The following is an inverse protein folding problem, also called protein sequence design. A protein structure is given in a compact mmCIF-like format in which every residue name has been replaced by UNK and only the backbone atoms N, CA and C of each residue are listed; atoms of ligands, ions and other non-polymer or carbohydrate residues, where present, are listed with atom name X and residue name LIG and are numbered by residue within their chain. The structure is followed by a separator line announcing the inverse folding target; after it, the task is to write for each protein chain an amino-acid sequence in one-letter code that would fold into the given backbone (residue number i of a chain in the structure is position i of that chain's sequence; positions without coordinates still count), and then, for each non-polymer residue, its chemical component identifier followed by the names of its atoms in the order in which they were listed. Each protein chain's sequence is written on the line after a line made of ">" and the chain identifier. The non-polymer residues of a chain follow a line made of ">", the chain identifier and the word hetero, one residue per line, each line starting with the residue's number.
data_IF_373683154007
#
_entry.id   IF_373683154007
#
_cell.length_a   1.000
_cell.length_b   1.000
_cell.length_c   1.000
_cell.angle_alpha   90.00
_cell.angle_beta   90.00
_cell.angle_gamma   90.00
#
_symmetry.space_group_name_H-M   'P 1'
#
loop_
_entity.id
_entity.type
_entity.pdbx_description
1 polymer ?
#
# COMPACT_ATOMS: atom_id res chain seq x y z
N UNK A 1 11.51 9.03 -14.04
CA UNK A 1 11.63 8.98 -12.30
C UNK A 1 10.39 10.36 -11.73
N UNK A 2 9.75 9.89 -10.73
CA UNK A 2 9.14 10.62 -10.08
C UNK A 2 10.12 11.20 -8.87
N UNK A 3 10.27 11.65 -8.01
CA UNK A 3 10.38 11.73 -6.81
C UNK A 3 9.48 10.87 -5.78
N UNK A 4 9.99 10.57 -4.94
CA UNK A 4 9.30 9.45 -3.97
C UNK A 4 8.71 9.97 -2.78
N UNK A 5 7.21 10.53 -2.79
CA UNK A 5 6.49 11.46 -1.69
C UNK A 5 6.12 10.92 -0.71
N UNK A 6 5.14 10.25 -1.04
CA UNK A 6 4.45 9.03 -0.30
C UNK A 6 4.70 7.58 -0.61
N UNK A 7 4.28 7.33 1.34
CA UNK A 7 4.44 5.93 1.82
C UNK A 7 2.96 5.57 2.12
N UNK A 8 2.03 4.76 2.22
CA UNK A 8 1.01 4.99 3.11
C UNK A 8 0.24 3.75 2.93
N UNK A 9 -0.86 3.11 3.95
CA UNK A 9 -1.52 2.21 3.70
C UNK A 9 -2.85 2.44 2.81
N UNK A 10 -3.37 2.11 2.02
CA UNK A 10 -4.27 1.69 1.06
C UNK A 10 -5.46 1.30 1.45
N UNK A 11 -6.50 1.91 2.31
CA UNK A 11 -6.60 3.08 1.77
C UNK A 11 -6.28 4.53 2.38
N UNK A 12 -6.01 5.59 2.22
CA UNK A 12 -5.04 6.22 3.25
C UNK A 12 -5.77 6.82 4.91
N UNK A 13 -7.20 6.92 4.90
CA UNK A 13 -7.75 7.16 5.89
C UNK A 13 -9.13 6.39 6.46
N UNK A 14 -9.79 5.41 5.36
CA UNK A 14 -10.98 4.80 6.29
C UNK A 14 -11.89 5.54 5.93
N UNK A 15 -13.37 5.01 6.44
CA UNK A 15 -14.33 6.04 7.33
C UNK A 15 -13.46 6.47 8.70
N UNK A 16 -14.63 7.80 8.83
CA UNK A 16 -14.81 8.67 10.35
C UNK A 16 -15.54 7.25 11.57
N UNK A 17 -16.78 6.78 10.89
CA UNK A 17 -17.50 6.00 11.35
C UNK A 17 -17.40 4.91 11.37
N UNK A 18 -16.50 3.60 11.71
CA UNK A 18 -16.40 2.57 11.32
C UNK A 18 -15.12 1.71 11.27
N UNK A 19 -15.00 0.85 10.89
CA UNK A 19 -13.62 0.04 10.39
C UNK A 19 -13.19 0.54 8.81
N UNK A 20 -11.41 1.37 9.45
CA UNK A 20 -10.43 1.39 8.37
C UNK A 20 -11.31 0.54 6.92
N UNK A 21 -11.22 -0.48 6.91
CA UNK A 21 -11.45 -1.79 5.85
C UNK A 21 -12.83 -2.33 6.73
N UNK A 22 -14.58 -2.44 6.52
CA UNK A 22 -14.96 -3.30 6.75
C UNK A 22 -14.79 -5.19 6.39
N UNK A 23 -13.99 -5.04 5.77
CA UNK A 23 -13.34 -6.82 5.06
C UNK A 23 -12.46 -7.40 6.01
N UNK A 24 -11.83 -6.40 6.35
CA UNK A 24 -10.78 -6.39 7.87
C UNK A 24 -10.61 -5.73 8.96
N UNK A 25 -12.09 -5.60 9.62
CA UNK A 25 -11.82 -4.87 11.01
C UNK A 25 -10.63 -4.55 11.52
N UNK A 26 -10.15 -6.19 11.90
CA UNK A 26 -9.48 -6.22 13.34
C UNK A 26 -7.79 -5.60 12.81
N UNK A 27 -7.45 -5.09 11.70
CA UNK A 27 -6.22 -4.45 10.87
C UNK A 27 -6.35 -2.96 11.35
N UNK A 28 -7.60 -2.60 11.38
CA UNK A 28 -8.09 -1.16 12.08
C UNK A 28 -7.45 -0.08 12.96
N UNK A 29 -7.04 -0.74 14.37
CA UNK A 29 -6.11 -0.19 14.86
C UNK A 29 -4.17 0.05 14.50
N UNK A 30 -4.36 -0.62 13.46
CA UNK A 30 -2.86 -0.93 12.73
C UNK A 30 -2.73 0.04 11.10
N UNK A 31 -3.75 -0.11 10.79
CA UNK A 31 -3.88 1.00 9.54
C UNK A 31 -4.40 2.35 10.35
N UNK A 32 -4.95 2.90 11.44
CA UNK A 32 -4.89 4.11 11.90
C UNK A 32 -3.61 4.56 12.58
N UNK A 33 -3.28 3.82 13.63
CA UNK A 33 -1.47 3.91 14.06
C UNK A 33 -0.69 4.44 12.64
N UNK A 34 -0.48 3.48 12.08
CA UNK A 34 -0.42 3.73 10.47
C UNK A 34 0.19 4.98 9.63
N UNK A 35 -0.82 6.09 9.94
CA UNK A 35 -0.90 7.26 9.41
C UNK A 35 -0.28 7.98 9.92
N UNK A 36 0.31 8.22 11.19
CA UNK A 36 1.77 9.17 11.69
C UNK A 36 2.77 8.80 11.55
N UNK A 37 2.97 7.53 11.51
CA UNK A 37 4.04 7.07 11.08
C UNK A 37 4.34 7.31 9.63
N UNK A 38 3.23 7.04 8.46
CA UNK A 38 2.98 7.07 7.35
C UNK A 38 3.94 8.58 6.94
N UNK A 39 3.24 8.92 7.49
CA UNK A 39 3.54 10.63 7.19
C UNK A 39 4.82 11.76 7.35
N UNK A 40 5.04 10.68 8.72
CA UNK A 40 6.55 11.40 8.89
C UNK A 40 7.84 10.67 8.17
N UNK A 41 7.66 9.46 8.35
CA UNK A 41 8.44 8.44 7.26
C UNK A 41 8.90 9.67 5.96
N UNK A 42 7.31 9.54 4.97
CA UNK A 42 6.97 10.40 4.26
C UNK A 42 7.55 11.24 4.14
N UNK A 43 7.43 12.35 4.93
CA UNK A 43 8.13 13.88 5.06
C UNK A 43 10.17 13.26 4.73
N UNK A 44 10.63 12.54 6.01
CA UNK A 44 12.10 12.44 5.47
C UNK A 44 12.07 11.81 4.34
N UNK A 45 11.64 11.09 3.83
CA UNK A 45 11.58 10.53 2.31
C UNK A 45 11.97 11.90 0.90
N UNK A 46 10.60 12.75 1.57
CA UNK A 46 11.24 13.83 0.56
C UNK A 46 11.91 14.49 0.76
N UNK A 47 13.22 14.81 2.16
CA UNK A 47 14.10 15.87 2.25
C UNK A 47 15.07 14.77 1.37
N UNK A 48 15.33 13.59 1.48
CA UNK A 48 16.13 12.62 0.92
C UNK A 48 16.83 12.79 -0.62
N UNK A 49 15.49 12.63 -1.51
CA UNK A 49 15.31 13.62 -3.08
C UNK A 49 15.39 11.49 -3.48
N UNK A 50 14.75 10.34 -2.93
CA UNK A 50 15.13 9.38 -3.50
C UNK A 50 14.34 9.37 -4.70
N UNK A 51 14.08 9.09 -5.86
CA UNK A 51 13.89 8.84 -6.99
C UNK A 51 13.16 7.39 -7.39
N UNK A 52 11.86 7.15 -7.93
CA UNK A 52 11.17 5.73 -8.09
C UNK A 52 10.38 6.24 -9.34
N UNK A 53 10.44 5.17 -9.75
CA UNK A 53 8.87 4.99 -11.41
C UNK A 53 7.63 5.66 -10.91
N UNK A 54 6.82 5.65 -9.10
CA UNK A 54 6.04 6.29 -9.23
C UNK A 54 6.25 7.38 -8.04
N UNK A 55 5.54 8.48 -7.82
CA UNK A 55 5.62 8.77 -6.56
C UNK A 55 5.18 8.29 -5.06
N UNK A 56 4.76 7.48 -4.91
CA UNK A 56 4.05 6.93 -3.91
C UNK A 56 4.15 5.63 -4.08
N UNK A 57 4.75 4.98 -2.89
CA UNK A 57 4.45 3.10 -2.37
C UNK A 57 3.35 2.83 -1.50
N UNK A 58 2.75 2.24 -2.02
CA UNK A 58 1.16 1.72 -0.93
C UNK A 58 1.17 0.17 -0.85
N UNK A 59 0.85 -0.11 0.64
CA UNK A 59 0.61 -1.02 1.54
C UNK A 59 -0.63 -1.50 1.58
N UNK A 60 -0.98 -2.75 1.38
CA UNK A 60 -2.61 -2.88 1.80
C UNK A 60 -2.32 -3.93 2.94
N UNK A 61 -3.08 -4.29 4.02
CA UNK A 61 -2.98 -5.17 4.93
C UNK A 61 -4.60 -5.94 4.86
N UNK A 62 -4.05 -7.09 5.41
CA UNK A 62 -4.56 -8.51 5.58
C UNK A 62 -4.86 -8.93 7.17
N UNK A 63 -5.59 -9.76 8.21
CA UNK A 63 -5.17 -10.59 8.77
C UNK A 63 -4.71 -11.73 8.38
N UNK A 64 -3.29 -11.99 8.79
CA UNK A 64 -3.12 -13.70 8.97
C UNK A 64 -3.38 -14.62 9.83
N UNK A 65 -2.25 -15.42 9.91
CA UNK A 65 -2.49 -16.79 11.09
C UNK A 65 -1.85 -16.47 11.86
N UNK A 66 -1.81 -17.04 12.98
CA UNK A 66 -0.84 -16.98 14.14
C UNK A 66 0.92 -16.83 13.94
N UNK A 67 1.90 -16.14 14.58
CA UNK A 67 2.82 -16.14 14.15
C UNK A 67 3.81 -14.55 14.21
N UNK A 68 4.82 -14.46 13.18
CA UNK A 68 5.14 -13.33 12.88
C UNK A 68 4.28 -11.95 11.37
N UNK A 69 4.51 -11.06 11.99
CA UNK A 69 4.36 -10.24 10.72
C UNK A 69 4.63 -10.58 9.51
N UNK A 70 4.35 -10.43 8.74
CA UNK A 70 4.95 -10.55 6.91
C UNK A 70 4.16 -9.46 6.11
N UNK A 71 5.61 -9.11 5.26
CA UNK A 71 5.68 -7.91 4.25
C UNK A 71 6.45 -8.72 2.91
N UNK A 72 5.08 -8.96 1.95
CA UNK A 72 5.48 -9.43 0.73
C UNK A 72 5.28 -7.91 -0.36
N UNK A 73 7.01 -7.60 -0.37
CA UNK A 73 7.07 -6.04 -1.34
C UNK A 73 7.57 -6.75 -3.12
N UNK A 74 6.48 -6.28 -3.64
CA UNK A 74 6.30 -6.12 -4.71
C UNK A 74 7.18 -5.46 -5.55
N UNK A 75 8.52 -6.26 -6.27
CA UNK A 75 9.36 -5.83 -7.24
C UNK A 75 9.38 -5.53 -8.45
N UNK A 76 8.15 -6.12 -9.06
CA UNK A 76 8.01 -6.61 -10.28
C UNK A 76 6.25 -5.44 -10.82
N UNK A 77 6.26 -4.40 -9.84
CA UNK A 77 4.18 -4.41 -10.08
C UNK A 77 4.36 -3.84 -11.25
N UNK A 78 2.95 -3.90 -11.85
CA UNK A 78 2.26 -4.14 -13.37
C UNK A 78 1.96 -2.34 -13.47
N UNK A 79 1.50 -1.71 -12.10
CA UNK A 79 0.77 -0.27 -11.82
C UNK A 79 1.33 0.84 -10.97
N UNK A 80 1.77 0.48 -9.89
CA UNK A 80 2.19 0.85 -9.08
C UNK A 80 2.79 0.74 -7.90
N UNK A 81 4.36 0.99 -7.16
CA UNK A 81 4.85 -0.01 -6.31
C UNK A 81 3.91 0.17 -4.95
N UNK A 82 4.10 -1.12 -4.44
CA UNK A 82 3.15 -1.97 -3.32
C UNK A 82 3.92 -3.05 -2.27
N UNK A 83 3.35 -2.92 -1.70
CA UNK A 83 3.74 -4.04 -0.49
C UNK A 83 2.37 -4.96 0.71
N UNK A 84 2.65 -6.83 0.30
CA UNK A 84 1.06 -6.42 1.15
C UNK A 84 1.56 -7.18 2.98
N UNK A 85 1.20 -6.62 3.29
CA UNK A 85 1.57 -6.77 4.84
C UNK A 85 0.26 -7.80 5.23
N UNK A 86 0.74 -8.61 6.13
CA UNK A 86 0.22 -9.55 6.74
C UNK A 86 0.36 -9.61 8.24
N UNK A 87 -0.73 -9.32 9.28
CA UNK A 87 -0.84 -9.10 11.01
C UNK A 87 -1.15 -10.93 10.95
N UNK A 88 -0.14 -10.97 12.32
CA UNK A 88 -1.04 -12.28 13.18
C UNK A 88 -2.03 -11.57 14.03
N UNK A 89 -2.92 -12.49 14.99
CA UNK A 89 -4.06 -11.88 15.22
C UNK A 89 -3.24 -10.98 16.79
N UNK A 90 -2.27 -11.18 17.40
CA UNK A 90 -1.29 -10.53 18.70
C UNK A 90 -0.91 -9.30 17.97
N UNK A 91 -1.09 -9.17 16.74
CA UNK A 91 -1.05 -7.26 16.35
C UNK A 91 -2.11 -6.13 16.92
N UNK A 92 -3.65 -7.15 17.28
CA UNK A 92 -4.60 -6.92 17.71
C UNK A 92 -4.71 -6.05 18.94
N UNK A 93 -4.12 -6.30 20.16
CA UNK A 93 -4.05 -6.39 21.45
C UNK A 93 -2.50 -5.56 21.63
N UNK A 94 -1.82 -4.69 20.85
CA UNK A 94 -0.72 -4.43 20.83
C UNK A 94 -0.76 -2.77 21.34
N UNK A 95 -0.36 -2.04 22.72
CA UNK A 95 -0.23 -0.60 22.92
C UNK A 95 -0.15 0.35 21.77
N UNK A 96 0.06 1.68 21.98
CA UNK A 96 -0.11 2.34 20.81
C UNK A 96 1.37 2.47 20.54
N UNK A 97 2.30 2.54 21.11
CA UNK A 97 3.46 2.33 21.20
C UNK A 97 4.20 1.09 20.89
N UNK A 98 3.92 -0.12 20.65
CA UNK A 98 4.70 -1.46 20.06
C UNK A 98 3.85 -1.15 18.74
N UNK A 99 2.32 -0.65 18.92
CA UNK A 99 1.75 -0.90 17.46
C UNK A 99 2.96 0.01 16.40
N UNK A 100 2.85 1.30 16.61
CA UNK A 100 3.88 2.26 16.08
C UNK A 100 4.68 2.04 15.70
N UNK A 101 5.73 1.29 16.64
CA UNK A 101 7.31 0.79 16.21
C UNK A 101 7.03 -0.73 15.00
N UNK A 102 6.00 -1.45 15.14
CA UNK A 102 5.69 -2.26 14.26
C UNK A 102 4.90 -2.19 12.92
N UNK A 103 4.55 -0.46 12.96
CA UNK A 103 3.57 0.09 11.79
C UNK A 103 5.46 0.45 11.09
N UNK A 104 6.32 0.97 11.67
CA UNK A 104 7.45 1.47 10.82
C UNK A 104 8.30 0.56 10.87
N UNK A 105 8.29 -0.72 11.44
CA UNK A 105 9.65 -2.03 11.03
C UNK A 105 8.94 -2.79 9.40
N UNK A 106 7.56 -2.71 9.46
CA UNK A 106 6.71 -3.45 8.56
C UNK A 106 7.22 -2.13 7.25
N UNK A 107 6.95 -0.83 7.21
CA UNK A 107 6.96 -0.01 6.13
C UNK A 107 8.35 0.15 6.02
N UNK A 108 9.49 0.58 6.70
CA UNK A 108 10.92 0.43 6.73
C UNK A 108 11.43 -0.94 6.10
N UNK A 109 11.33 -1.86 6.55
CA UNK A 109 11.08 -3.47 5.97
C UNK A 109 11.02 -3.42 4.22
N UNK A 110 9.75 -3.19 4.20
CA UNK A 110 9.19 -3.55 2.95
C UNK A 110 10.20 -1.91 2.32
N UNK A 111 10.47 -1.07 2.31
CA UNK A 111 11.41 0.21 2.01
C UNK A 111 12.56 -0.34 1.29
N UNK A 112 13.08 -0.83 2.15
CA UNK A 112 14.59 -1.71 2.11
C UNK A 112 14.31 -2.95 1.15
N UNK A 113 13.74 -3.33 1.10
CA UNK A 113 13.61 -4.78 -0.22
C UNK A 113 13.05 -4.10 -1.59
N UNK A 114 12.21 -2.88 -1.49
CA UNK A 114 12.22 -2.40 -2.76
C UNK A 114 13.10 -1.24 -2.96
N UNK A 115 14.09 -0.88 -2.00
CA UNK A 115 15.29 -0.11 -2.34
C UNK A 115 16.41 -0.69 -2.99
N UNK A 116 16.83 -2.16 -2.64
CA UNK A 116 17.36 -2.84 -2.78
C UNK A 116 17.06 -3.82 -4.10
N UNK A 117 15.68 -3.69 -4.87
CA UNK A 117 15.07 -3.88 -5.85
C UNK A 117 15.47 -2.61 -6.86
N UNK A 118 15.42 -1.76 -6.26
CA UNK A 118 16.02 -0.34 -7.46
C UNK A 118 17.32 0.17 -7.37
N UNK A 119 18.27 -0.18 -6.42
CA UNK A 119 19.52 0.23 -6.26
C UNK A 119 19.41 1.42 -5.32
N UNK A 120 18.63 1.91 -4.65
CA UNK A 120 18.50 2.98 -3.76
C UNK A 120 19.52 2.96 -2.98
N UNK A 121 19.88 4.00 -2.64
CA UNK A 121 21.16 4.10 -1.10
C UNK A 121 20.13 3.84 0.03
N UNK A 122 20.85 2.46 0.92
CA UNK A 122 20.33 2.00 2.25
C UNK A 122 20.05 3.10 3.40
N UNK A 123 21.69 4.08 3.28
CA UNK A 123 21.94 4.49 4.37
C UNK A 123 20.35 5.92 4.37
N UNK A 124 19.87 6.22 3.33
CA UNK A 124 19.20 7.30 3.20
C UNK A 124 18.08 6.68 3.61
N UNK A 125 17.94 5.50 3.65
CA UNK A 125 16.30 4.99 4.22
C UNK A 125 16.42 4.62 5.54
N UNK A 126 17.98 4.09 5.97
CA UNK A 126 17.88 4.22 7.65
C UNK A 126 17.81 5.63 8.25
N UNK A 127 18.26 6.77 7.76
CA UNK A 127 17.84 7.89 7.99
C UNK A 127 16.64 8.43 8.08
N UNK A 128 15.75 7.85 7.18
CA UNK A 128 14.24 8.30 7.45
C UNK A 128 13.59 7.10 8.12
N UNK A 129 14.38 5.81 8.33
CA UNK A 129 13.76 5.63 9.70
C UNK A 129 14.18 6.28 10.91
N UNK A 130 15.55 6.58 11.46
CA UNK A 130 15.58 7.11 12.35
C UNK A 130 14.77 8.43 12.72
N UNK A 131 14.53 9.03 11.37
CA UNK A 131 13.65 10.65 11.75
C UNK A 131 12.50 10.07 12.51
N UNK A 132 12.11 9.25 11.92
CA UNK A 132 10.71 8.72 12.49
C UNK A 132 10.55 8.36 13.86
N UNK A 133 11.86 7.26 14.89
CA UNK A 133 12.38 7.11 16.00
C UNK A 133 12.22 8.83 16.56
N UNK A 134 12.96 9.24 16.24
CA UNK A 134 13.55 10.88 17.22
C UNK A 134 12.38 11.27 17.08
N UNK A 135 11.17 11.55 16.26
CA UNK A 135 9.74 12.01 16.60
C UNK A 135 9.03 11.54 17.08
N UNK A 136 9.62 10.24 18.05
CA UNK A 136 8.35 9.29 18.94
C UNK A 136 7.02 8.62 17.92
N UNK A 137 7.71 8.39 16.55
CA UNK A 137 6.13 7.91 15.73
C UNK A 137 5.20 8.81 15.29
N UNK A 138 5.32 10.57 16.05
CA UNK A 138 4.25 11.43 15.74
C UNK A 138 4.60 11.77 14.62
N UNK A 139 3.37 12.74 14.58
CA UNK A 139 3.45 13.65 12.81
C UNK A 139 2.70 14.92 13.37
N UNK A 140 3.71 16.00 13.12
CA UNK A 140 2.96 17.56 13.33
C UNK A 140 3.22 18.09 12.26
N UNK A 141 2.42 19.11 12.12
CA UNK A 141 2.73 20.25 11.37
C UNK A 141 2.44 21.58 11.13
N UNK A 142 3.01 22.52 11.03
CA UNK A 142 2.75 23.67 11.53
C UNK A 142 2.40 24.52 10.18
N UNK A 143 1.35 25.48 10.01
CA UNK A 143 1.53 26.20 9.13
C UNK A 143 2.22 27.82 9.48
N UNK A 144 2.08 28.70 8.04
CA UNK A 144 2.84 29.45 7.68
C UNK A 144 1.91 30.22 8.81
N UNK A 145 2.55 31.87 9.18
CA UNK A 145 2.29 32.74 10.33
C UNK A 145 1.19 33.44 9.35
N UNK A 146 0.28 34.09 10.13
CA UNK A 146 -0.26 34.98 9.12
C UNK A 146 -0.78 36.45 10.12
N UNK A 147 0.13 37.03 9.73
CA UNK A 147 -1.24 38.47 10.38
C UNK A 147 -1.57 38.84 10.71
N UNK A 148 -2.15 39.58 11.56
CA UNK A 148 -3.23 40.72 11.85
C UNK A 148 -3.43 41.86 11.04
N UNK A 149 -4.06 42.39 10.84
CA UNK A 149 -4.16 43.56 10.07
C UNK A 149 -3.70 44.84 10.54
N UNK A 150 -4.25 45.05 12.11
CA UNK A 150 -2.96 45.70 13.08
C UNK A 150 -1.30 45.36 13.63
N UNK A 151 -1.29 44.35 13.10
CA UNK A 151 0.15 43.69 13.36
C UNK A 151 0.91 43.45 14.71
N UNK A 152 -0.68 43.23 15.39
CA UNK A 152 0.02 43.42 16.67
C UNK A 152 -0.26 41.73 17.13
N UNK A 153 -1.21 41.20 16.29
CA UNK A 153 -1.08 39.72 16.43
C UNK A 153 -0.41 38.81 15.47
N UNK A 154 0.06 37.11 15.46
CA UNK A 154 0.21 36.49 14.22
C UNK A 154 -0.52 35.15 14.65
N UNK A 155 -1.39 34.92 13.91
CA UNK A 155 -1.71 32.92 13.92
C UNK A 155 -1.30 32.48 13.28
N UNK A 156 -1.39 30.75 13.13
CA UNK A 156 -1.04 29.76 12.90
C UNK A 156 -2.05 28.46 13.08
N UNK A 157 -2.28 27.93 12.16
CA UNK A 157 -2.30 26.55 12.55
C UNK A 157 -1.56 25.09 13.20
N UNK A 158 -1.63 24.83 13.83
CA UNK A 158 -1.06 23.73 14.27
C UNK A 158 -1.51 22.40 13.91
N UNK A 159 -1.22 21.47 13.37
CA UNK A 159 -1.84 19.78 13.03
C UNK A 159 -1.24 18.93 13.60
N UNK A 160 -1.82 17.73 14.02
CA UNK A 160 -0.85 16.53 14.64
C UNK A 160 -2.16 15.21 14.09
N UNK A 161 -1.42 14.29 13.61
CA UNK A 161 -2.64 13.11 13.15
C UNK A 161 -2.22 12.25 14.69
N UNK A 162 -3.21 11.89 15.34
CA UNK A 162 -3.62 10.83 15.98
C UNK A 162 -3.79 9.60 15.67
N UNK A 163 -3.57 8.59 16.87
CA UNK A 163 -3.23 7.01 16.96
C UNK A 163 -4.63 6.41 16.47
N UNK A 164 -5.90 7.17 16.40
CA UNK A 164 -6.52 6.84 15.85
C UNK A 164 -6.99 7.17 13.98
N UNK A 165 -5.70 7.80 13.32
CA UNK A 165 -5.76 7.89 11.90
C UNK A 165 -6.90 9.47 11.50
N UNK A 166 -6.95 9.74 12.22
CA UNK A 166 -7.29 11.35 11.96
C UNK A 166 -6.52 13.00 12.53
N UNK A 167 -6.25 13.97 12.03
CA UNK A 167 -6.11 14.55 12.28
C UNK A 167 -6.21 15.55 13.19
N UNK A 168 -5.80 16.22 14.12
CA UNK A 168 -6.52 17.55 14.76
C UNK A 168 -5.71 19.06 14.72
N UNK A 169 -6.30 19.77 14.54
CA UNK A 169 -6.03 21.34 14.30
C UNK A 169 -5.86 22.16 15.50
N UNK A 170 -4.90 22.92 16.23
CA UNK A 170 -5.51 23.57 17.13
C UNK A 170 -4.89 24.92 16.47
N UNK A 171 -5.53 26.79 16.84
CA UNK A 171 -5.15 27.63 16.28
C UNK A 171 -4.11 28.34 17.26
N UNK A 172 -2.76 28.74 17.22
CA UNK A 172 -1.89 29.35 18.36
C UNK A 172 -1.83 30.63 17.68
N UNK A 173 -2.21 31.60 18.05
CA UNK A 173 -1.91 33.01 18.41
C UNK A 173 -0.88 33.62 19.35
N UNK A 174 0.23 34.34 18.83
CA UNK A 174 1.14 35.14 19.47
C UNK A 174 0.73 36.61 19.13
N UNK A 175 1.04 37.34 20.41
CA UNK A 175 1.48 38.94 20.42
C UNK A 175 2.79 39.44 20.46
N UNK A 176 2.56 39.69 19.63
CA UNK A 176 4.06 40.33 18.64
C UNK A 176 4.97 41.51 19.90
N UNK A 177 4.11 41.64 20.45
CA UNK A 177 4.81 43.02 21.58
C UNK A 177 5.13 42.51 22.50
N UNK A 178 4.42 41.71 22.88
CA UNK A 178 4.59 41.11 24.26
C UNK A 178 5.05 39.52 24.34
N UNK A 179 5.06 38.89 23.49
CA UNK A 179 5.62 37.09 23.18
C UNK A 179 4.14 36.55 23.69
N UNK A 180 3.56 37.14 24.32
CA UNK A 180 1.92 35.63 24.69
C UNK A 180 1.56 35.11 23.52
N UNK A 181 1.68 33.81 24.35
CA UNK A 181 0.81 32.66 23.25
C UNK A 181 -0.73 32.33 23.85
N UNK A 182 -1.29 32.67 22.87
CA UNK A 182 -2.88 31.93 23.11
C UNK A 182 -3.21 30.69 21.94
N UNK A 183 -4.01 29.97 22.81
CA UNK A 183 -3.97 28.72 22.16
C UNK A 183 -5.64 28.12 21.88
N UNK A 184 -6.42 27.86 20.93
CA UNK A 184 -7.56 27.23 20.69
C UNK A 184 -7.97 25.67 21.60
N UNK A 185 -8.90 25.47 22.16
CA UNK A 185 -9.27 24.09 22.34
C UNK A 185 -8.73 23.13 20.89
N UNK A 186 -7.95 21.98 20.44
CA UNK A 186 -8.40 20.96 19.42
C UNK A 186 -9.79 20.90 18.63
N UNK A 187 -9.41 21.00 16.99
CA UNK A 187 -10.48 20.66 16.51
C UNK A 187 -10.60 19.62 15.15
N UNK A 188 -11.43 18.71 14.79
CA UNK A 188 -10.91 17.90 14.05
C UNK A 188 -10.69 18.20 12.85
N UNK A 189 -9.11 17.68 12.01
CA UNK A 189 -8.68 18.08 10.82
C UNK A 189 -8.90 16.91 9.92
N UNK A 190 -8.63 17.05 8.57
CA UNK A 190 -7.73 16.14 7.83
C UNK A 190 -7.14 14.93 8.01
N UNK A 191 -6.63 13.91 7.35
CA UNK A 191 -5.49 13.21 8.01
C UNK A 191 -4.45 13.29 7.08
N UNK A 192 -4.09 14.15 6.09
CA UNK A 192 -2.79 14.09 5.60
C UNK A 192 -2.14 15.43 5.73
N UNK A 193 -0.93 15.53 4.92
CA UNK A 193 -0.12 17.10 4.88
C UNK A 193 -0.28 17.26 4.09
N UNK A 194 -1.48 17.04 3.09
CA UNK A 194 -1.46 17.95 1.78
C UNK A 194 -3.01 18.42 2.15
N UNK A 195 -3.45 17.60 2.98
CA UNK A 195 -4.88 18.13 3.09
C UNK A 195 -4.77 19.25 4.75
N UNK A 196 -3.44 19.22 5.31
CA UNK A 196 -3.12 20.12 6.32
C UNK A 196 -2.85 21.63 5.64
N UNK A 197 -2.22 21.35 4.47
CA UNK A 197 -1.94 22.76 3.61
C UNK A 197 -2.90 23.15 3.12
N UNK A 198 -4.09 22.20 2.29
CA UNK A 198 -4.95 22.63 2.00
C UNK A 198 -5.78 24.05 3.03
N UNK A 199 -6.04 22.93 4.15
CA UNK A 199 -6.71 23.78 5.19
C UNK A 199 -5.86 24.88 5.83
N UNK A 200 -4.78 24.92 5.71
CA UNK A 200 -4.13 26.37 6.35
C UNK A 200 -4.33 27.45 5.66
N UNK A 201 -4.36 26.92 4.01
CA UNK A 201 -4.57 28.51 3.01
C UNK A 201 -5.80 29.15 3.73
N UNK A 202 -6.94 28.39 4.34
CA UNK A 202 -7.95 29.08 4.75
C UNK A 202 -8.13 29.88 5.79
N UNK A 203 -6.80 29.57 6.62
CA UNK A 203 -6.50 30.62 7.73
C UNK A 203 -6.86 31.70 7.54
N UNK A 204 -7.69 32.95 8.03
CA UNK A 204 -7.43 34.33 7.97
C UNK A 204 -8.04 34.87 8.58
N UNK A 205 -7.52 36.15 9.11
CA UNK A 205 -8.05 37.00 10.38
C UNK A 205 -9.11 37.57 9.66
N UNK A 206 -10.02 37.93 10.26
CA UNK A 206 -11.59 38.54 10.08
C UNK A 206 -11.97 39.81 10.73
N UNK A 207 -11.20 40.23 11.20
CA UNK A 207 -11.01 41.49 12.29
C UNK A 207 -9.61 41.25 13.09
N UNK A 208 -9.36 42.47 13.47
CA UNK A 208 -8.27 42.54 14.47
C UNK A 208 -8.65 41.48 15.72
N UNK A 209 -9.70 40.96 16.13
CA UNK A 209 -9.19 39.53 17.26
C UNK A 209 -10.19 38.58 16.54
N UNK A 210 -10.65 38.28 15.54
CA UNK A 210 -11.09 37.18 15.34
C UNK A 210 -10.67 36.62 14.02
N UNK A 211 -10.75 35.68 14.25
CA UNK A 211 -9.89 34.60 13.16
C UNK A 211 -10.70 33.31 12.88
N UNK A 212 -10.94 33.08 11.85
CA UNK A 212 -11.68 31.77 11.04
C UNK A 212 -10.63 30.94 10.28
N UNK A 213 -10.98 29.77 10.07
CA UNK A 213 -10.41 28.65 9.16
C UNK A 213 -10.98 27.21 8.96
N UNK A 214 -10.59 26.97 7.62
CA UNK A 214 -11.77 25.25 7.56
C UNK A 214 -10.61 24.64 8.09
N UNK A 215 -10.75 23.34 9.09
CA UNK A 215 -9.52 22.78 9.37
C UNK A 215 -9.29 21.62 8.81
N UNK A 216 -10.59 20.97 7.98
CA UNK A 216 -10.91 20.04 7.16
C UNK A 216 -11.14 20.07 5.83
N UNK A 217 -10.10 20.14 4.90
CA UNK A 217 -10.24 20.15 3.22
C UNK A 217 -9.37 19.15 2.44
N UNK A 218 -10.32 18.42 2.24
CA UNK A 218 -10.09 17.22 1.57
C UNK A 218 -9.86 16.99 -0.20
N UNK A 219 -9.68 15.97 -1.26
CA UNK A 219 -10.06 16.04 -2.16
C UNK A 219 -11.28 16.69 -2.76
N UNK A 220 -11.70 16.82 -4.44
CA UNK A 220 -13.17 16.88 -4.48
C UNK A 220 -14.51 17.74 -3.67
N UNK A 221 -13.87 19.13 -3.64
CA UNK A 221 -14.43 19.93 -2.74
C UNK A 221 -15.39 19.60 -1.74
N UNK A 222 -14.65 17.99 -1.08
CA UNK A 222 -14.96 17.49 0.70
C UNK A 222 -14.28 18.97 1.56
N UNK A 223 -15.05 18.88 2.74
CA UNK A 223 -14.66 20.22 3.36
C UNK A 223 -15.94 20.42 4.63
N UNK A 224 -15.13 20.01 5.64
CA UNK A 224 -15.90 20.47 7.27
C UNK A 224 -16.37 21.92 7.40
N UNK A 225 -16.75 22.49 8.14
CA UNK A 225 -17.93 23.50 8.51
C UNK A 225 -16.59 24.36 8.66
N UNK A 226 -16.29 25.68 8.33
CA UNK A 226 -15.41 27.10 9.03
C UNK A 226 -15.82 27.15 10.89
N UNK A 227 -14.68 27.03 11.09
CA UNK A 227 -14.41 27.33 12.49
C UNK A 227 -14.00 28.70 12.98
N UNK A 228 -14.25 29.48 13.77
CA UNK A 228 -14.22 30.97 13.92
C UNK A 228 -13.75 30.73 15.67
N UNK A 229 -12.52 31.56 15.88
CA UNK A 229 -11.88 32.13 16.68
C UNK A 229 -11.69 33.65 17.12
N UNK A 230 -12.18 33.61 18.37
CA UNK A 230 -12.00 35.21 19.38
C UNK A 230 -10.96 35.01 20.36
N UNK A 231 -10.08 36.34 20.05
CA UNK A 231 -8.74 35.72 21.52
C UNK A 231 -9.68 35.96 22.69
N UNK A 232 -10.36 36.58 23.09
CA UNK A 232 -10.86 36.12 24.09
C UNK A 232 -11.23 35.08 24.66
N UNK A 233 -11.52 34.11 23.57
CA UNK A 233 -11.99 32.68 23.86
C UNK A 233 -10.75 31.80 23.97
N UNK A 234 -9.37 32.01 24.11
CA UNK A 234 -7.83 31.36 23.76
C UNK A 234 -7.71 31.12 24.91
N UNK A 235 -7.14 30.20 25.02
CA UNK A 235 -6.17 29.72 26.49
C UNK A 235 -4.72 30.32 26.57
N UNK A 236 -4.10 31.04 27.31
CA UNK A 236 -3.15 31.49 27.27
C UNK A 236 -1.81 29.84 27.51
N UNK A 237 -0.76 29.98 27.13
CA UNK A 237 -0.22 28.69 27.14
C UNK A 237 1.53 29.03 27.13
N UNK A 238 2.11 28.21 27.69
CA UNK A 238 3.75 28.68 27.46
C UNK A 238 4.00 29.02 25.86
N UNK A 239 4.75 30.02 25.76
CA UNK A 239 5.57 29.82 24.36
C UNK A 239 6.17 28.84 23.84
N UNK A 240 6.36 28.51 22.54
CA UNK A 240 6.87 27.15 22.18
C UNK A 240 6.42 25.89 23.00
N UNK A 241 5.29 25.76 23.97
CA UNK A 241 5.20 24.48 24.54
C UNK A 241 4.66 23.88 23.24
N UNK A 242 5.56 22.59 22.83
CA UNK A 242 5.46 21.26 22.45
C UNK A 242 4.28 20.88 22.17
N UNK A 243 3.80 20.87 20.69
CA UNK A 243 2.08 20.27 20.47
C UNK A 243 2.64 19.19 19.11
N UNK A 244 2.12 18.31 19.27
CA UNK A 244 1.18 17.59 20.10
C UNK A 244 1.90 17.19 21.83
N UNK A 245 1.33 17.76 23.04
CA UNK A 245 2.20 17.26 23.84
C UNK A 245 2.96 16.13 24.01
N UNK A 246 3.81 15.74 24.43
CA UNK A 246 4.63 14.68 24.36
C UNK A 246 3.32 13.34 25.12
N UNK A 247 3.35 12.06 24.59
CA UNK A 247 2.50 11.63 24.85
C UNK A 247 3.38 10.78 26.72
N UNK A 248 2.03 10.32 27.46
CA UNK A 248 2.63 10.31 28.65
C UNK A 248 3.23 8.67 28.65
N UNK A 249 4.74 8.40 28.31
CA UNK A 249 5.05 7.15 27.78
C UNK A 249 6.59 7.56 28.11
N UNK A 250 6.99 6.05 28.22
CA UNK A 250 8.95 6.09 28.48
C UNK A 250 9.67 7.02 27.67
N UNK A 251 10.38 6.99 28.38
CA UNK A 251 11.61 8.44 28.06
C UNK A 251 12.00 8.72 27.04
N UNK A 252 11.89 6.77 26.32
CA UNK A 252 12.57 6.83 25.41
C UNK A 252 11.66 6.07 24.46
N UNK A 253 12.05 6.21 23.05
CA UNK A 253 10.98 5.65 22.05
C UNK A 253 11.40 3.69 21.94
N UNK A 254 10.42 3.17 21.93
CA UNK A 254 10.84 1.61 21.58
C UNK A 254 11.70 1.60 20.10
N UNK A 255 12.39 0.65 19.72
CA UNK A 255 12.79 0.81 18.39
C UNK A 255 12.78 -1.19 18.13
N UNK A 256 11.48 -1.41 18.90
CA UNK A 256 11.13 -2.69 18.41
C UNK A 256 10.11 -2.99 18.76
N UNK A 257 8.72 -3.63 17.80
CA UNK A 257 7.16 -3.98 18.79
C UNK A 257 7.62 -5.32 19.19
N UNK A 258 8.02 -6.03 19.37
CA UNK A 258 7.99 -7.06 20.41
C UNK A 258 7.39 -8.72 19.28
N UNK A 259 6.90 -8.41 18.02
CA UNK A 259 6.44 -8.81 17.05
C UNK A 259 7.77 -9.05 16.28
N UNK A 260 7.83 -10.35 15.99
CA UNK A 260 8.67 -11.28 14.64
C UNK A 260 8.35 -10.43 13.55
N UNK A 261 9.18 -9.85 12.33
CA UNK A 261 8.82 -9.64 11.29
C UNK A 261 9.42 -10.33 10.40
N UNK A 262 9.06 -10.93 9.14
CA UNK A 262 9.32 -11.13 8.07
C UNK A 262 9.43 -10.47 7.00
N UNK A 263 10.46 -9.92 6.25
CA UNK A 263 9.75 -9.05 4.86
C UNK A 263 10.16 -9.97 3.69
N UNK A 264 9.35 -9.88 2.51
CA UNK A 264 10.15 -11.08 1.56
C UNK A 264 10.38 -10.26 0.55
N UNK A 265 11.03 -10.21 -0.96
CA UNK A 265 10.24 -9.75 -2.06
C UNK A 265 9.68 -10.66 -2.64
N UNK A 266 8.31 -10.02 -3.50
CA UNK A 266 7.68 -11.15 -4.59
C UNK A 266 7.83 -10.64 -5.85
N UNK A 267 7.61 -11.43 -6.65
CA UNK A 267 7.35 -10.79 -8.40
C UNK A 267 8.49 -11.12 -8.79
N UNK A 268 9.00 -11.63 -10.45
CA UNK A 268 9.64 -12.16 -11.24
C UNK A 268 10.71 -12.03 -10.51
N UNK A 269 11.34 -11.15 -10.25
CA UNK A 269 12.68 -10.57 -10.18
C UNK A 269 13.36 -10.76 -8.63
N UNK A 270 12.02 -10.88 -7.52
CA UNK A 270 12.78 -11.68 -6.66
C UNK A 270 13.40 -12.71 -6.35
N UNK A 271 14.53 -12.83 -5.75
CA UNK A 271 15.40 -13.98 -5.22
C UNK A 271 14.34 -14.70 -4.74
N UNK A 272 13.24 -14.29 -3.49
CA UNK A 272 12.68 -15.11 -2.71
C UNK A 272 11.09 -15.43 -3.14
N UNK A 273 11.21 -15.24 -4.56
CA UNK A 273 10.03 -15.52 -5.24
C UNK A 273 10.29 -17.52 -5.41
N UNK A 274 8.87 -17.68 -5.27
CA UNK A 274 8.81 -19.77 -4.85
C UNK A 274 9.00 -19.73 -6.30
N UNK A 275 9.57 -20.97 -6.58
CA UNK A 275 9.16 -21.67 -7.76
C UNK A 275 7.72 -22.15 -7.99
N UNK A 276 6.92 -20.92 -8.77
CA UNK A 276 5.49 -21.39 -8.73
C UNK A 276 4.68 -21.09 -10.40
N UNK A 277 3.73 -21.97 -10.58
CA UNK A 277 2.92 -21.92 -11.49
C UNK A 277 1.56 -20.85 -11.63
N UNK A 278 1.72 -19.82 -12.24
CA UNK A 278 0.94 -18.59 -11.87
C UNK A 278 -0.24 -18.89 -12.90
N UNK A 279 -1.82 -18.78 -12.52
CA UNK A 279 -3.14 -18.65 -13.93
C UNK A 279 -3.36 -17.29 -14.12
N UNK A 280 -3.08 -16.62 -15.01
CA UNK A 280 -3.74 -15.04 -14.78
C UNK A 280 -5.08 -15.04 -15.33
N UNK A 281 -5.50 -15.99 -15.63
CA UNK A 281 -7.21 -16.21 -16.17
C UNK A 281 -7.11 -16.07 -17.90
N UNK A 282 -7.86 -15.67 -18.32
CA UNK A 282 -8.07 -16.10 -19.79
C UNK A 282 -9.05 -14.55 -20.37
N UNK A 283 -9.15 -13.56 -19.70
CA UNK A 283 -9.84 -12.41 -20.78
C UNK A 283 -11.13 -13.01 -20.83
N UNK A 284 -11.89 -12.18 -21.77
CA UNK A 284 -13.28 -12.23 -22.12
C UNK A 284 -13.62 -13.85 -22.28
N UNK A 285 -14.46 -14.61 -22.04
CA UNK A 285 -14.77 -16.15 -22.34
C UNK A 285 -15.72 -15.88 -22.91
N UNK A 286 -16.42 -15.01 -23.87
CA UNK A 286 -17.68 -14.81 -24.63
C UNK A 286 -17.85 -15.82 -25.84
N UNK A 287 -18.96 -16.72 -26.00
CA UNK A 287 -19.20 -17.51 -26.79
C UNK A 287 -17.84 -18.37 -26.66
N UNK A 288 -16.79 -18.79 -25.62
CA UNK A 288 -16.64 -20.17 -25.20
C UNK A 288 -17.66 -21.24 -24.99
N UNK A 289 -17.37 -22.73 -25.90
CA UNK A 289 -18.07 -23.85 -25.70
C UNK A 289 -17.85 -24.15 -23.86
N UNK A 290 -19.11 -24.63 -23.49
CA UNK A 290 -18.65 -25.12 -22.13
C UNK A 290 -18.42 -25.92 -21.90
N UNK A 291 -18.13 -27.11 -22.39
CA UNK A 291 -17.65 -28.42 -22.30
C UNK A 291 -15.92 -27.86 -22.29
N UNK A 292 -15.45 -27.39 -23.36
CA UNK A 292 -13.81 -26.55 -23.38
C UNK A 292 -13.40 -26.07 -22.34
N UNK A 293 -14.42 -24.69 -21.88
CA UNK A 293 -14.26 -23.80 -20.79
C UNK A 293 -13.90 -24.91 -19.43
N UNK A 294 -15.08 -25.84 -18.64
CA UNK A 294 -14.86 -26.40 -17.28
C UNK A 294 -14.03 -27.24 -17.52
N UNK A 295 -13.51 -27.88 -19.24
CA UNK A 295 -12.55 -28.78 -18.85
C UNK A 295 -10.78 -28.05 -18.56
N UNK A 296 -10.96 -26.76 -19.45
CA UNK A 296 -9.79 -25.72 -19.30
C UNK A 296 -9.46 -25.62 -17.51
N UNK A 297 -10.43 -24.24 -17.23
CA UNK A 297 -10.29 -24.34 -15.45
C UNK A 297 -10.37 -25.47 -14.50
N UNK A 298 -10.79 -26.76 -14.86
CA UNK A 298 -10.54 -28.59 -14.17
C UNK A 298 -9.06 -28.44 -14.01
N UNK A 299 -8.64 -28.46 -15.83
CA UNK A 299 -7.11 -29.18 -15.83
C UNK A 299 -6.04 -27.96 -14.88
N UNK A 300 -6.26 -26.48 -15.11
CA UNK A 300 -5.58 -25.71 -14.32
C UNK A 300 -5.32 -25.80 -12.78
N UNK A 301 -6.72 -26.43 -12.60
CA UNK A 301 -6.85 -26.25 -10.95
C UNK A 301 -6.37 -27.94 -10.51
N UNK A 302 -6.05 -28.67 -11.04
CA UNK A 302 -5.46 -30.04 -11.33
C UNK A 302 -3.99 -29.33 -11.23
N UNK A 303 -2.91 -28.58 -12.30
CA UNK A 303 -1.74 -28.38 -12.13
C UNK A 303 -1.62 -27.96 -10.97
N UNK A 304 -2.60 -26.75 -10.30
CA UNK A 304 -2.50 -25.60 -9.28
C UNK A 304 -2.42 -26.66 -7.88
N UNK A 305 -3.42 -27.88 -7.72
CA UNK A 305 -3.77 -28.27 -6.83
C UNK A 305 -2.47 -29.53 -6.50
N UNK A 306 -2.22 -30.32 -7.40
CA UNK A 306 -1.32 -31.18 -7.76
C UNK A 306 0.42 -31.20 -6.97
N UNK A 307 0.50 -31.95 -5.94
CA UNK A 307 2.08 -31.53 -5.40
C UNK A 307 3.52 -31.65 -7.41
N UNK A 308 2.99 -32.49 -7.80
CA UNK A 308 3.81 -32.91 -8.85
C UNK A 308 4.12 -32.12 -9.69
N UNK A 309 3.14 -30.80 -9.70
CA UNK A 309 3.62 -29.86 -10.56
C UNK A 309 4.66 -29.31 -10.16
N UNK A 310 4.06 -28.46 -9.05
CA UNK A 310 5.06 -27.48 -8.21
C UNK A 310 6.35 -28.39 -7.99
N UNK A 311 6.55 -29.72 -8.12
CA UNK A 311 8.02 -30.17 -7.98
C UNK A 311 8.76 -30.29 -9.46
N UNK A 312 7.84 -30.81 -10.26
CA UNK A 312 8.25 -30.36 -11.70
C UNK A 312 9.10 -28.95 -12.02
N UNK A 313 8.14 -28.00 -11.91
CA UNK A 313 8.41 -26.52 -11.81
C UNK A 313 9.67 -26.12 -11.03
N UNK A 314 9.99 -26.69 -9.69
CA UNK A 314 10.97 -26.53 -9.03
C UNK A 314 12.45 -26.65 -10.26
N UNK A 315 12.36 -27.01 -11.03
CA UNK A 315 13.44 -27.70 -11.57
C UNK A 315 14.04 -26.63 -12.78
N UNK A 316 12.95 -25.97 -12.71
CA UNK A 316 13.25 -24.76 -13.74
C UNK A 316 14.17 -23.63 -13.45
N UNK A 317 15.08 -23.01 -14.42
CA UNK A 317 15.97 -22.26 -14.03
C UNK A 317 15.44 -20.74 -14.31
N UNK A 318 13.83 -20.54 -13.77
CA UNK A 318 13.15 -19.45 -13.67
C UNK A 318 12.38 -19.88 -12.58
N UNK A 319 11.44 -19.04 -12.00
CA UNK A 319 11.30 -18.98 -10.53
C UNK A 319 9.65 -18.90 -11.00
N UNK A 320 9.32 -18.07 -12.22
CA UNK A 320 7.58 -18.09 -12.35
C UNK A 320 7.59 -18.45 -13.96
N UNK A 321 6.66 -19.37 -14.00
CA UNK A 321 5.52 -19.68 -15.23
C UNK A 321 4.24 -18.92 -14.79
N UNK A 322 4.18 -17.99 -16.20
CA UNK A 322 2.77 -17.31 -15.90
C UNK A 322 1.89 -18.16 -17.35
N UNK A 323 0.75 -18.55 -16.78
CA UNK A 323 -0.32 -19.28 -17.87
C UNK A 323 -1.60 -18.54 -18.46
N UNK A 324 -1.68 -18.17 -19.61
CA UNK A 324 -3.22 -17.42 -19.90
C UNK A 324 -3.46 -17.64 -21.38
N UNK A 325 -4.59 -17.31 -21.22
CA UNK A 325 -5.46 -17.61 -22.29
C UNK A 325 -5.79 -16.35 -22.86
N UNK A 326 -6.02 -16.26 -24.67
CA UNK A 326 -6.28 -15.41 -25.02
C UNK A 326 -7.53 -15.74 -26.21
N UNK A 327 -9.15 -15.68 -26.31
CA UNK A 327 -9.69 -15.48 -26.82
C UNK A 327 -10.33 -14.16 -27.89
N UNK A 328 -10.77 -14.59 -28.63
CA UNK A 328 -11.70 -13.20 -29.10
C UNK A 328 -13.39 -12.69 -28.89
N UNK A 329 -13.45 -13.92 -27.92
CA UNK A 329 -14.86 -13.67 -27.39
C UNK A 329 -16.05 -13.37 -28.33
N UNK A 330 -15.72 -14.34 -29.59
CA UNK A 330 -16.98 -14.28 -31.00
C UNK A 330 -16.76 -12.69 -31.50
N UNK A 331 -16.24 -11.55 -31.10
CA UNK A 331 -15.73 -10.65 -32.02
C UNK A 331 -14.87 -9.99 -32.41
N UNK A 332 -14.95 -9.56 -33.47
CA UNK A 332 -14.06 -9.57 -34.72
C UNK A 332 -13.33 -10.57 -35.01
N UNK A 333 -12.01 -10.41 -35.74
CA UNK A 333 -11.27 -11.36 -36.62
C UNK A 333 -10.90 -12.35 -35.75
N UNK A 334 -11.20 -13.74 -36.78
CA UNK A 334 -10.63 -14.98 -35.57
C UNK A 334 -9.34 -15.26 -34.95
N UNK A 335 -9.34 -15.04 -33.76
CA UNK A 335 -7.25 -15.47 -33.83
C UNK A 335 -6.95 -16.86 -34.39
N UNK A 336 -5.47 -16.80 -34.48
CA UNK A 336 -5.35 -17.86 -35.14
C UNK A 336 -4.89 -18.69 -33.89
N UNK A 337 -5.27 -20.04 -33.97
CA UNK A 337 -4.23 -20.91 -32.80
C UNK A 337 -2.70 -20.77 -32.33
N UNK A 338 -2.78 -20.80 -31.73
CA UNK A 338 -0.77 -20.66 -31.34
C UNK A 338 -0.55 -20.50 -29.93
N UNK A 339 0.29 -21.44 -29.35
CA UNK A 339 1.16 -21.59 -28.21
C UNK A 339 2.29 -20.62 -27.94
N UNK A 340 1.85 -19.53 -27.79
CA UNK A 340 3.44 -18.79 -26.95
C UNK A 340 3.97 -19.17 -26.05
N UNK A 341 4.93 -19.01 -26.04
CA UNK A 341 6.27 -19.19 -24.92
C UNK A 341 7.01 -18.62 -24.89
N UNK A 342 7.11 -17.67 -24.02
CA UNK A 342 8.50 -16.90 -24.30
C UNK A 342 9.47 -17.19 -22.93
N UNK A 343 10.69 -16.87 -22.74
CA UNK A 343 11.56 -17.19 -21.53
C UNK A 343 12.30 -15.14 -21.95
N UNK A 344 11.64 -14.93 -20.67
CA UNK A 344 12.35 -13.18 -19.73
C UNK A 344 13.72 -13.86 -18.59
N UNK A 345 14.43 -13.09 -18.26
CA UNK A 345 15.73 -13.04 -17.44
C UNK A 345 14.99 -13.92 -15.85
N UNK A 346 13.82 -13.30 -15.95
CA UNK A 346 13.39 -14.58 -14.66
C UNK A 346 12.05 -14.97 -14.17
N UNK A 347 11.32 -15.04 -15.35
CA UNK A 347 9.97 -15.83 -15.99
C UNK A 347 9.74 -15.99 -17.35
N UNK A 348 8.93 -17.41 -17.35
CA UNK A 348 8.29 -17.84 -18.30
C UNK A 348 6.85 -17.38 -18.95
N UNK A 349 6.05 -16.81 -19.44
CA UNK A 349 5.06 -16.97 -20.06
C UNK A 349 4.99 -17.80 -21.07
N UNK A 350 3.48 -18.27 -20.96
CA UNK A 350 3.04 -19.18 -21.91
C UNK A 350 1.16 -19.01 -22.14
N UNK A 351 1.18 -18.82 -23.18
CA UNK A 351 -0.54 -18.01 -24.04
C UNK A 351 -1.08 -18.99 -24.69
N UNK A 352 -1.92 -19.77 -24.59
CA UNK A 352 -2.89 -20.66 -25.39
C UNK A 352 -3.98 -19.04 -26.20
N UNK A 353 -3.57 -19.25 -27.22
CA UNK A 353 -4.51 -18.09 -28.25
C UNK A 353 -5.16 -18.95 -29.05
N UNK A 354 -6.62 -18.90 -29.23
CA UNK A 354 -7.70 -19.75 -29.79
C UNK A 354 -8.99 -18.91 -29.87
N UNK A 355 -9.11 -19.06 -31.54
CA UNK A 355 -10.39 -18.93 -32.35
C UNK A 355 -11.77 -19.24 -31.11
N UNK A 356 -12.76 -18.83 -30.95
CA UNK A 356 -13.78 -19.53 -30.28
C UNK A 356 -14.54 -20.03 -31.38
N UNK A 357 -14.90 -19.25 -32.10
CA UNK A 357 -15.14 -20.59 -33.43
C UNK A 357 -14.89 -21.61 -33.79
N UNK A 358 -13.20 -21.85 -33.50
CA UNK A 358 -12.46 -23.22 -33.89
C UNK A 358 -13.11 -24.04 -32.62
N UNK A 359 -13.31 -23.91 -31.38
CA UNK A 359 -13.64 -24.60 -30.64
C UNK A 359 -14.62 -25.56 -29.98
N UNK A 360 -14.55 -26.84 -30.22
CA UNK A 360 -15.59 -27.57 -30.12
C UNK A 360 -16.23 -27.61 -28.95
N UNK A 361 -17.76 -28.13 -28.62
CA UNK A 361 -18.50 -28.25 -27.49
C UNK A 361 -18.57 -29.84 -27.52
N UNK A 362 -19.06 -30.43 -26.11
CA UNK A 362 -19.37 -31.54 -25.73
C UNK A 362 -18.04 -32.30 -25.42
N UNK A 363 -17.76 -33.76 -25.63
CA UNK A 363 -16.55 -34.67 -25.57
C UNK A 363 -15.70 -34.02 -26.23
N UNK A 364 -16.09 -33.67 -27.60
CA UNK A 364 -14.61 -33.53 -28.31
C UNK A 364 -14.22 -31.67 -28.04
N UNK A 365 -15.05 -31.07 -26.82
CA UNK A 365 -14.81 -29.62 -26.53
C UNK A 365 -13.43 -29.94 -25.42
N UNK A 366 -14.23 -30.96 -24.55
CA UNK A 366 -12.89 -31.35 -23.65
C UNK A 366 -11.92 -32.26 -24.01
N UNK A 367 -11.64 -33.19 -24.99
CA UNK A 367 -10.18 -33.30 -25.60
C UNK A 367 -9.50 -32.48 -26.16
N UNK A 368 -10.11 -31.23 -26.81
CA UNK A 368 -9.38 -30.10 -27.42
C UNK A 368 -8.83 -29.17 -25.91
N UNK A 369 -9.60 -29.27 -25.66
CA UNK A 369 -8.81 -28.33 -23.88
C UNK A 369 -7.78 -29.14 -23.55
N UNK A 370 -7.41 -30.47 -23.45
CA UNK A 370 -6.81 -31.36 -22.64
C UNK A 370 -6.01 -31.49 -23.64
N UNK A 371 -5.44 -31.48 -24.77
CA UNK A 371 -4.61 -30.72 -26.25
C UNK A 371 -3.97 -29.18 -26.02
N UNK A 372 -4.68 -28.71 -25.89
CA UNK A 372 -4.46 -27.33 -25.83
C UNK A 372 -3.52 -27.17 -24.44
N UNK A 373 -3.47 -27.69 -23.31
CA UNK A 373 -2.79 -27.60 -22.19
C UNK A 373 -1.59 -28.52 -22.37
N UNK A 374 -1.63 -29.76 -22.73
CA UNK A 374 -0.51 -30.44 -22.99
C UNK A 374 0.31 -30.23 -23.71
N UNK A 375 -0.27 -29.66 -24.97
CA UNK A 375 0.70 -28.79 -25.93
C UNK A 375 1.54 -27.75 -25.50
N UNK A 376 0.72 -26.72 -24.85
CA UNK A 376 1.18 -25.91 -24.00
C UNK A 376 2.34 -25.97 -22.90
N UNK A 377 2.55 -26.95 -22.14
CA UNK A 377 3.14 -27.50 -21.28
C UNK A 377 4.42 -28.30 -21.77
N UNK A 378 3.98 -28.80 -22.64
CA UNK A 378 5.08 -29.20 -23.56
C UNK A 378 6.54 -28.17 -24.19
N UNK A 379 5.62 -27.52 -24.60
CA UNK A 379 6.33 -25.95 -24.83
C UNK A 379 7.29 -25.31 -23.79
N UNK A 380 6.38 -25.95 -22.96
CA UNK A 380 7.14 -24.94 -21.78
C UNK A 380 8.11 -25.77 -21.12
N UNK A 381 8.17 -27.13 -20.94
CA UNK A 381 9.18 -27.82 -20.83
C UNK A 381 10.33 -27.70 -21.75
N UNK A 382 10.51 -27.64 -23.02
CA UNK A 382 11.20 -27.11 -23.98
C UNK A 382 12.00 -26.17 -23.72
N UNK A 383 10.87 -24.90 -23.57
CA UNK A 383 11.68 -23.16 -23.67
C UNK A 383 12.56 -23.26 -22.26
N UNK A 384 11.78 -23.99 -20.79
CA UNK A 384 12.51 -24.05 -19.97
C UNK A 384 13.93 -24.92 -19.42
N UNK A 385 13.72 -25.94 -20.74
CA UNK A 385 15.29 -26.99 -21.13
C UNK A 385 15.09 -27.46 -19.13
N UNK A 386 14.26 -28.29 -19.19
CA UNK A 386 13.53 -29.35 -18.14
C UNK A 386 12.88 -30.59 -18.82
N UNK A 387 12.59 -31.54 -18.18
CA UNK A 387 11.88 -32.62 -18.19
C UNK A 387 11.01 -32.97 -18.68
N UNK A 388 9.58 -33.70 -19.25
CA UNK A 388 8.72 -33.66 -19.60
C UNK A 388 7.35 -33.44 -18.42
N UNK A 389 6.39 -32.29 -18.35
CA UNK A 389 5.63 -32.25 -17.29
C UNK A 389 4.90 -34.05 -17.05
N UNK A 390 4.78 -34.02 -15.80
CA UNK A 390 3.41 -34.76 -15.32
C UNK A 390 2.11 -35.08 -15.91
N UNK A 391 1.85 -36.42 -16.10
CA UNK A 391 0.81 -36.77 -16.75
C UNK A 391 -0.37 -35.77 -16.56
N UNK A 392 -1.12 -35.27 -17.75
CA UNK A 392 -2.60 -34.39 -17.31
C UNK A 392 -3.48 -35.25 -17.03
N UNK A 393 -4.35 -35.55 -16.10
CA UNK A 393 -5.03 -36.38 -15.79
C UNK A 393 -6.55 -35.59 -15.59
N UNK A 394 -7.75 -36.38 -17.17
CA UNK A 394 -8.92 -35.93 -17.17
C UNK A 394 -9.38 -36.95 -16.00
N UNK A 395 -9.27 -36.79 -14.87
CA UNK A 395 -10.09 -37.58 -13.60
C UNK A 395 -11.70 -36.94 -13.88
N UNK A 396 -12.94 -37.84 -14.22
CA UNK A 396 -14.22 -37.81 -14.55
C UNK A 396 -14.92 -36.28 -13.69
#
# INVERSE_FOLDING_TARGET
>A
MALLRDVHFWPPTGPETGPWDPGEPECDAFARTSRRVCERYSQALRELEIYNRTSSVRFFIEQGDPGNAEVAMSVDPSEFESGRVTLPPDARTLDMDHRAALVLETVHGGMLRLGEARGWDVEQLNEAHAAVIADRYQFAWDSPWKMSRGRKHQARLRFSLQDNGFGVAILEVVDVQTGQSLRSAAVPSFSTIEGFQRSARTLRWTNAETIEAVPSVGLFNSRSATVQWTLPQLIPTEPDAVWPPDPPGSARPLTNSGLGLSVLGVGRSAPEQPHEIIFLGHGMTNGMPRGYRRTLERLLRHVDADPGWATWWRESPVRVLEISGRWDGGFGKPLRQSYTVRRYAHHITAIIQRSTASMLDGPDGAEQAHRDVTELLSRVATRADIDQPPALRIDG
#
